data_IF_671460613061
#
_entry.id   IF_671460613061
#
_cell.length_a   1.000
_cell.length_b   1.000
_cell.length_c   1.000
_cell.angle_alpha   90.00
_cell.angle_beta   90.00
_cell.angle_gamma   90.00
#
_symmetry.space_group_name_H-M   'P 1'
#
loop_
_entity.id
_entity.type
_entity.pdbx_description
1 polymer ?
#
# COMPACT_ATOMS: atom_id res chain seq x y z
N UNK A 1 -1.11 -5.54 16.21
CA UNK A 1 -1.78 -6.21 16.58
C UNK A 1 -3.50 -5.80 16.85
N UNK A 2 -3.82 -4.91 17.61
CA UNK A 2 -5.18 -4.38 17.25
C UNK A 2 -5.29 -4.02 15.92
N UNK A 3 -4.37 -3.46 15.35
CA UNK A 3 -4.46 -3.25 13.90
C UNK A 3 -4.88 -4.31 12.70
N UNK A 4 -4.33 -5.46 13.45
CA UNK A 4 -4.56 -6.59 12.88
C UNK A 4 -5.88 -7.05 12.73
N UNK A 5 -6.63 -6.80 13.79
CA UNK A 5 -8.00 -7.33 14.46
C UNK A 5 -8.92 -6.43 13.11
N UNK A 6 -8.72 -5.12 12.43
CA UNK A 6 -9.75 -4.30 11.47
C UNK A 6 -8.86 -4.14 10.51
N UNK A 7 -8.98 -5.62 9.65
CA UNK A 7 -8.06 -5.21 7.88
C UNK A 7 -9.05 -4.38 7.45
N UNK A 8 -10.59 -4.33 7.46
CA UNK A 8 -10.61 -3.47 6.34
C UNK A 8 -10.54 -2.48 6.51
N UNK A 9 -10.56 -1.45 7.78
CA UNK A 9 -10.64 -0.67 7.99
C UNK A 9 -8.68 0.38 7.54
N UNK A 10 -7.70 -0.76 7.67
CA UNK A 10 -6.74 -0.64 7.42
C UNK A 10 -6.61 -0.52 5.84
N UNK A 11 -7.25 -1.75 5.72
CA UNK A 11 -6.49 -1.60 3.87
C UNK A 11 -7.24 -0.24 3.38
N UNK A 12 -8.60 0.14 3.44
CA UNK A 12 -9.32 0.99 3.05
C UNK A 12 -8.34 2.80 3.23
N UNK A 13 -7.64 2.92 4.58
CA UNK A 13 -6.69 4.21 4.97
C UNK A 13 -5.57 3.68 4.21
N UNK A 14 -5.30 2.90 4.02
CA UNK A 14 -3.84 2.67 3.05
C UNK A 14 -4.34 2.93 1.63
N UNK A 15 -5.42 2.67 1.39
CA UNK A 15 -5.78 2.68 0.01
C UNK A 15 -5.63 4.19 -0.14
N UNK A 16 -6.10 4.93 0.71
CA UNK A 16 -6.49 6.30 0.77
C UNK A 16 -5.03 7.21 0.50
N UNK A 17 -4.14 6.57 1.56
CA UNK A 17 -2.83 7.42 1.72
C UNK A 17 -2.30 7.14 0.69
N UNK A 18 -2.11 5.79 -0.10
CA UNK A 18 -0.95 5.58 -1.32
C UNK A 18 -1.79 6.22 -2.11
N UNK A 19 -3.25 6.68 -2.88
CA UNK A 19 -3.86 7.33 -3.90
C UNK A 19 -3.23 8.63 -3.57
N UNK A 20 -3.01 8.75 -2.49
CA UNK A 20 -2.61 10.65 -2.59
C UNK A 20 -1.11 10.59 -3.00
N UNK A 21 -0.27 9.81 -2.71
CA UNK A 21 1.17 9.87 -3.41
C UNK A 21 0.93 9.43 -4.74
N UNK A 22 0.27 8.87 -5.27
CA UNK A 22 -0.09 8.07 -7.24
C UNK A 22 -0.42 9.35 -7.67
N UNK A 23 -1.20 10.33 -6.91
CA UNK A 23 -1.88 11.47 -7.33
C UNK A 23 -0.36 12.56 -7.49
N UNK A 24 0.23 12.53 -6.30
CA UNK A 24 1.64 13.55 -6.40
C UNK A 24 2.52 12.95 -7.66
N UNK A 25 2.63 12.02 -7.50
CA UNK A 25 3.56 11.60 -9.00
C UNK A 25 2.99 11.70 -10.09
N UNK A 26 2.23 11.51 -10.52
CA UNK A 26 1.20 12.17 -11.69
C UNK A 26 1.34 13.82 -12.29
N UNK A 27 1.02 14.33 -11.15
CA UNK A 27 1.01 15.81 -11.23
C UNK A 27 2.41 16.26 -10.70
N UNK A 28 3.58 14.98 -10.50
CA UNK A 28 4.64 15.71 -10.84
C UNK A 28 5.12 16.63 -9.92
N UNK A 29 4.96 16.76 -8.55
CA UNK A 29 5.14 17.34 -7.17
C UNK A 29 6.60 17.12 -7.35
N UNK A 30 7.37 17.59 -6.42
CA UNK A 30 9.06 17.74 -6.30
C UNK A 30 9.39 16.10 -5.79
N UNK A 31 10.06 16.15 -5.87
CA UNK A 31 11.02 14.49 -5.58
C UNK A 31 10.89 15.04 -3.70
N UNK A 32 11.25 15.82 -3.28
CA UNK A 32 11.61 16.10 -1.68
C UNK A 32 10.13 16.21 -1.27
N UNK A 33 9.30 16.34 -1.97
CA UNK A 33 8.11 16.96 -1.05
C UNK A 33 7.21 14.97 -1.17
N UNK A 34 7.68 14.45 -2.06
CA UNK A 34 6.98 13.43 -2.61
C UNK A 34 8.09 12.06 -1.43
N UNK A 35 9.07 12.23 -1.56
CA UNK A 35 9.51 11.66 -0.14
C UNK A 35 9.11 12.02 1.21
N UNK A 36 9.03 13.05 1.16
CA UNK A 36 8.61 13.72 2.61
C UNK A 36 7.07 13.31 2.62
N UNK A 37 6.30 12.73 2.04
CA UNK A 37 4.93 11.92 2.05
C UNK A 37 5.05 10.85 2.49
N UNK A 38 5.76 10.26 1.36
CA UNK A 38 6.05 9.17 1.60
C UNK A 38 6.78 8.71 3.61
N UNK A 39 7.81 9.55 3.75
CA UNK A 39 8.11 9.00 5.22
C UNK A 39 7.08 9.35 5.93
N UNK A 40 6.23 10.07 6.11
CA UNK A 40 5.23 10.33 7.10
C UNK A 40 4.34 9.28 6.86
N UNK A 41 3.53 8.53 6.23
CA UNK A 41 3.16 7.42 6.06
C UNK A 41 4.05 5.99 6.45
N UNK A 42 5.12 6.26 6.73
CA UNK A 42 6.24 5.08 7.22
C UNK A 42 6.29 5.26 8.33
N UNK A 43 6.24 6.65 9.18
CA UNK A 43 6.45 6.79 10.38
C UNK A 43 4.96 6.52 11.05
N UNK A 44 3.85 6.72 10.12
CA UNK A 44 2.94 6.34 10.69
C UNK A 44 2.51 4.39 11.09
N UNK A 45 3.63 3.99 10.49
CA UNK A 45 3.65 1.99 10.45
C UNK A 45 2.65 2.07 9.50
N UNK A 46 2.68 2.93 8.27
CA UNK A 46 2.49 2.11 7.12
C UNK A 46 3.35 1.79 6.49
N UNK A 47 3.93 0.25 6.88
CA UNK A 47 5.59 0.36 5.89
C UNK A 47 5.26 -0.58 4.98
N UNK A 48 3.95 -0.72 4.50
CA UNK A 48 3.71 -1.63 3.18
C UNK A 48 3.55 -0.59 2.08
N UNK A 49 3.87 0.95 2.35
CA UNK A 49 3.45 2.15 1.77
C UNK A 49 3.81 2.04 0.28
N UNK A 50 5.59 1.93 0.38
CA UNK A 50 5.91 1.83 -0.87
C UNK A 50 5.80 0.81 -1.85
N UNK A 51 5.49 -0.64 -1.39
CA UNK A 51 4.85 -1.55 -2.06
C UNK A 51 3.71 -1.39 -2.81
N UNK A 52 2.89 -0.69 -1.84
CA UNK A 52 1.53 -0.73 -2.22
C UNK A 52 1.20 0.60 -3.20
N UNK A 53 1.95 1.54 -3.09
CA UNK A 53 2.30 2.70 -4.15
C UNK A 53 2.62 1.94 -5.40
N UNK A 54 3.49 1.29 -5.91
CA UNK A 54 3.62 0.54 -6.90
C UNK A 54 2.69 -0.40 -7.23
N UNK A 55 2.02 -1.14 -6.43
CA UNK A 55 0.94 -2.06 -7.07
C UNK A 55 -0.06 -1.39 -7.52
N UNK A 56 -0.27 0.31 -7.09
CA UNK A 56 -1.28 1.01 -7.65
C UNK A 56 -1.67 1.51 -8.62
N UNK A 57 0.04 1.29 -9.48
CA UNK A 57 0.60 1.95 -10.60
C UNK A 57 0.74 0.59 -11.62
N UNK A 58 0.87 -0.39 -11.54
CA UNK A 58 0.45 -1.52 -12.36
C UNK A 58 -0.90 -1.28 -12.49
N UNK A 59 -2.31 -0.98 -11.53
CA UNK A 59 -3.20 -1.11 -11.86
C UNK A 59 -3.49 0.18 -12.75
N UNK A 60 -2.57 1.18 -12.59
CA UNK A 60 -3.19 2.67 -13.75
C UNK A 60 -2.16 2.37 -14.98
N UNK A 61 -1.55 1.32 -15.09
CA UNK A 61 -1.07 1.20 -16.22
C UNK A 61 -1.39 -0.32 -17.26
N UNK A 62 -2.62 -0.61 -16.44
CA UNK A 62 -3.07 -2.11 -17.54
C UNK A 62 -4.15 -1.83 -17.03
N UNK A 63 -4.80 -0.51 -17.72
CA UNK A 63 -6.21 -0.46 -17.62
C UNK A 63 -6.93 -0.65 -18.57
N UNK A 64 -6.31 -1.72 -19.45
CA UNK A 64 -7.18 -2.90 -20.30
C UNK A 64 -7.65 -3.88 -19.68
N UNK A 65 -6.97 -4.36 -19.01
CA UNK A 65 -6.77 -5.51 -17.89
C UNK A 65 -7.76 -5.40 -16.83
N UNK A 66 -7.76 -4.26 -16.21
CA UNK A 66 -7.96 -3.79 -15.07
C UNK A 66 -9.37 -2.57 -15.24
N UNK A 67 -9.85 -2.59 -16.30
CA UNK A 67 -10.90 -1.39 -16.40
C UNK A 67 -11.53 -0.84 -15.34
N UNK A 68 -12.09 -1.51 -13.98
CA UNK A 68 -12.15 -0.53 -13.15
C UNK A 68 -11.14 -1.17 -11.69
N UNK A 69 -11.71 -0.21 -11.00
CA UNK A 69 -10.85 -0.54 -8.83
C UNK A 69 -11.27 -1.97 -8.99
N UNK A 70 -12.89 -1.97 -8.87
CA UNK A 70 -13.27 -3.43 -8.48
C UNK A 70 -12.11 -4.63 -9.09
N UNK A 71 -12.21 -4.12 -10.33
CA UNK A 71 -11.53 -5.49 -11.24
C UNK A 71 -10.09 -5.94 -10.22
N UNK A 72 -9.81 -5.01 -10.01
CA UNK A 72 -8.17 -5.04 -9.49
C UNK A 72 -8.02 -5.02 -8.00
N UNK A 73 -9.47 -5.23 -7.35
CA UNK A 73 -9.41 -5.33 -5.86
C UNK A 73 -8.88 -6.49 -5.53
N UNK A 74 -8.59 -7.80 -6.10
CA UNK A 74 -8.42 -8.93 -5.48
C UNK A 74 -6.87 -8.86 -5.59
N UNK A 75 -6.34 -8.38 -6.51
CA UNK A 75 -4.51 -8.10 -6.43
C UNK A 75 -4.80 -7.25 -5.13
N UNK A 76 -5.15 -6.29 -4.61
CA UNK A 76 -5.19 -5.35 -3.55
C UNK A 76 -5.05 -6.18 -2.14
N UNK A 77 -6.26 -7.36 -1.96
CA UNK A 77 -6.32 -8.51 -1.16
C UNK A 77 -5.12 -9.70 -1.38
N UNK A 78 -4.70 -9.51 -2.38
CA UNK A 78 -3.05 -10.58 -2.44
C UNK A 78 -2.38 -9.75 -1.97
N UNK A 79 -2.57 -8.90 -2.07
CA UNK A 79 -1.18 -8.13 -1.41
C UNK A 79 -0.91 -7.69 0.33
N UNK A 80 -1.81 -7.54 0.46
CA UNK A 80 -2.44 -7.55 2.38
C UNK A 80 -1.78 -9.11 2.80
N UNK A 81 -2.22 -10.09 1.99
CA UNK A 81 -2.40 -11.49 2.77
C UNK A 81 -0.74 -11.59 2.52
N UNK A 82 -0.13 -11.33 0.99
CA UNK A 82 1.40 -11.43 1.39
C UNK A 82 1.88 -11.15 2.62
N UNK A 83 1.46 -9.58 2.57
CA UNK A 83 2.60 -8.58 3.59
C UNK A 83 2.43 -9.56 5.02
N UNK A 84 0.93 -9.87 5.09
CA UNK A 84 0.97 -10.14 6.77
C UNK A 84 1.33 -11.27 6.85
N UNK A 85 1.84 -12.24 6.16
CA UNK A 85 2.43 -13.68 6.15
C UNK A 85 4.17 -13.34 6.31
N UNK A 86 4.26 -12.05 4.97
CA UNK A 86 5.69 -12.17 5.35
C UNK A 86 6.25 -11.10 6.90
N UNK A 87 5.52 -10.31 7.30
CA UNK A 87 5.55 -10.01 8.64
C UNK A 87 5.22 -11.35 9.51
N UNK A 88 4.74 -11.74 9.40
CA UNK A 88 4.55 -12.99 10.68
C UNK A 88 5.47 -13.67 10.73
N UNK A 89 6.08 -14.19 9.37
CA UNK A 89 7.48 -14.64 9.32
C UNK A 89 8.87 -14.45 10.22
N UNK A 90 8.80 -13.14 9.73
CA UNK A 90 9.84 -12.18 10.21
C UNK A 90 9.72 -11.90 12.27
N UNK A 91 8.57 -11.78 12.27
CA UNK A 91 8.18 -12.14 14.18
C UNK A 91 8.52 -13.32 14.47
N UNK A 92 8.12 -14.57 13.94
CA UNK A 92 8.55 -15.93 14.45
C UNK A 92 10.08 -15.61 14.47
N UNK A 93 10.70 -15.31 13.48
CA UNK A 93 11.97 -15.78 13.36
C UNK A 93 12.76 -14.76 14.63
N UNK A 94 12.30 -13.62 14.74
CA UNK A 94 12.66 -12.56 15.40
C UNK A 94 12.72 -13.20 17.37
N UNK A 95 11.04 -14.21 17.20
CA UNK A 95 11.57 -14.90 18.22
C UNK A 95 12.84 -15.45 18.94
N UNK A 96 13.41 -16.09 17.77
CA UNK A 96 14.80 -16.70 18.05
C UNK A 96 15.72 -16.00 18.52
#
# INVERSE_FOLDING_TARGET
KQAYSNWKTVINESLVRASVICYMLDAKYNKEVIQAEMNEQLQRNFRWMPELVRTLRIYENNRTTYPTFESFYPQIIQFFKYYVEKEQKETDVATY
#
